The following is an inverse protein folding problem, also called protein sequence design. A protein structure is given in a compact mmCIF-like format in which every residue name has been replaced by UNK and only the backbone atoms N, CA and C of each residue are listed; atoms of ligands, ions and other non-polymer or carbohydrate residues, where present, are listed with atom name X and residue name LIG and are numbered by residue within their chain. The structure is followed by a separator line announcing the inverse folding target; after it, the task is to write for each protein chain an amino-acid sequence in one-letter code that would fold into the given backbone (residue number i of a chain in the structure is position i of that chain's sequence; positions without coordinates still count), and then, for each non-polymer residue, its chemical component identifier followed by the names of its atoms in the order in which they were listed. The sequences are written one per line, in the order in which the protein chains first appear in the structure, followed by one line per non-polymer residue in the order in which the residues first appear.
data_IF_926746116469
#
_entry.id   IF_926746116469
#
_cell.length_a   1.000
_cell.length_b   1.000
_cell.length_c   1.000
_cell.angle_alpha   90.00
_cell.angle_beta   90.00
_cell.angle_gamma   90.00
#
_symmetry.space_group_name_H-M   'P 1'
#
loop_
_entity.id
_entity.type
_entity.pdbx_description
1 polymer ?
#
# COMPACT_ATOMS: atom_id res chain seq x y z
N UNK A 1 -44.41 -23.64 5.98
CA UNK A 1 -43.66 -23.03 5.13
C UNK A 1 -42.84 -21.76 5.55
N UNK A 2 -41.99 -22.33 5.87
CA UNK A 2 -40.88 -21.00 6.57
C UNK A 2 -40.40 -20.27 5.02
N UNK A 3 -40.79 -18.63 5.86
CA UNK A 3 -40.40 -17.55 5.00
C UNK A 3 -39.22 -17.20 5.16
N UNK A 4 -38.23 -17.54 3.47
CA UNK A 4 -36.79 -17.70 3.91
C UNK A 4 -36.71 -16.18 3.68
N UNK A 5 -35.85 -15.73 5.05
CA UNK A 5 -35.80 -13.89 4.62
C UNK A 5 -33.97 -13.52 3.81
N UNK A 6 -34.52 -12.82 3.37
CA UNK A 6 -33.26 -12.15 2.48
C UNK A 6 -32.86 -11.47 3.29
N UNK A 7 -31.21 -11.08 4.05
CA UNK A 7 -30.78 -9.73 4.21
C UNK A 7 -30.38 -9.34 3.12
N UNK A 8 -30.58 -8.46 2.95
CA UNK A 8 -30.30 -7.76 1.90
C UNK A 8 -28.96 -6.62 2.31
N UNK A 9 -27.88 -6.70 2.36
CA UNK A 9 -26.81 -5.81 3.09
C UNK A 9 -26.63 -4.62 1.74
N UNK A 10 -27.16 -3.55 2.45
CA UNK A 10 -27.01 -1.89 1.16
C UNK A 10 -25.64 -2.11 1.57
N UNK A 11 -25.03 -2.25 0.53
CA UNK A 11 -23.63 -1.95 0.40
C UNK A 11 -23.64 -0.49 -0.16
N UNK A 12 -22.94 0.62 1.33
CA UNK A 12 -23.12 1.77 1.02
C UNK A 12 -21.36 2.66 0.87
N UNK A 13 -20.75 2.80 -0.59
CA UNK A 13 -19.69 3.43 -0.52
C UNK A 13 -19.62 4.78 0.34
N UNK A 14 -18.26 5.08 1.36
CA UNK A 14 -18.12 6.09 1.90
C UNK A 14 -16.47 6.18 1.59
N UNK A 15 -16.72 7.67 1.22
CA UNK A 15 -14.98 7.81 0.35
C UNK A 15 -14.47 8.50 2.34
N UNK A 16 -13.42 7.88 2.30
CA UNK A 16 -12.67 7.94 3.51
C UNK A 16 -11.56 8.27 3.20
N UNK A 17 -10.93 8.64 2.19
CA UNK A 17 -10.16 9.91 2.22
C UNK A 17 -10.04 10.57 0.55
N UNK A 18 -9.27 11.57 0.71
CA UNK A 18 -9.04 12.08 -0.44
C UNK A 18 -7.47 11.47 -1.35
N UNK A 19 -7.77 10.05 -2.33
CA UNK A 19 -6.32 9.81 -2.78
C UNK A 19 -6.00 10.58 -4.08
N UNK A 20 -4.50 11.14 -4.03
CA UNK A 20 -4.10 11.43 -4.92
C UNK A 20 -3.76 10.01 -6.19
N UNK A 21 -4.73 10.37 -7.25
CA UNK A 21 -4.84 9.68 -8.46
C UNK A 21 -4.09 7.91 -8.40
N UNK A 22 -4.42 6.93 -7.80
CA UNK A 22 -4.48 5.50 -7.45
C UNK A 22 -4.72 4.78 -8.78
N UNK A 23 -3.49 3.99 -8.96
CA UNK A 23 -3.26 2.92 -9.81
C UNK A 23 -2.63 1.74 -9.67
N UNK A 24 -3.53 0.89 -9.66
CA UNK A 24 -2.77 -0.85 -9.09
C UNK A 24 -2.28 -0.70 -7.91
N UNK A 25 -3.78 -0.80 -7.40
CA UNK A 25 -3.94 -1.14 -5.60
C UNK A 25 -3.98 -2.17 -5.26
N UNK A 26 -3.37 -2.75 -4.12
CA UNK A 26 -3.53 -4.28 -3.07
C UNK A 26 -3.30 -4.38 -1.87
N UNK A 27 -4.37 -4.73 -2.00
CA UNK A 27 -4.70 -4.72 -0.05
C UNK A 27 -4.77 -5.84 0.84
N UNK A 28 -4.51 -6.07 2.08
CA UNK A 28 -4.55 -6.82 3.06
C UNK A 28 -5.15 -6.53 4.06
N UNK A 29 -5.43 -7.59 5.15
CA UNK A 29 -6.03 -7.11 6.93
C UNK A 29 -5.01 -8.13 7.78
N UNK A 30 -4.80 -7.26 8.65
CA UNK A 30 -4.49 -7.88 9.72
C UNK A 30 -5.27 -8.85 10.90
N UNK A 31 -5.68 -9.63 11.84
CA UNK A 31 -6.01 -10.52 12.21
C UNK A 31 -6.99 -9.38 13.66
N UNK A 32 -6.66 -7.79 13.54
CA UNK A 32 -7.72 -7.63 14.00
C UNK A 32 -8.40 -6.48 13.25
N UNK A 33 -8.65 -6.80 11.58
CA UNK A 33 -9.74 -6.81 10.94
C UNK A 33 -8.79 -4.71 10.29
N UNK A 34 -7.58 -4.45 11.39
CA UNK A 34 -7.23 -3.29 9.91
C UNK A 34 -7.00 -3.64 8.47
N UNK A 35 -7.31 -2.78 7.28
CA UNK A 35 -6.94 -2.48 6.18
C UNK A 35 -5.59 -1.82 5.89
N UNK A 36 -5.04 -2.55 5.12
CA UNK A 36 -4.00 -2.02 4.92
C UNK A 36 -3.75 -1.70 3.13
N UNK A 37 -3.41 -0.54 2.52
CA UNK A 37 -3.18 -0.68 1.24
C UNK A 37 -1.95 -0.50 0.54
N UNK A 38 -1.54 -0.66 -0.47
CA UNK A 38 -0.04 0.03 -1.33
C UNK A 38 -0.70 -0.32 -2.66
N UNK A 39 -0.11 0.83 -2.84
CA UNK A 39 -0.61 1.64 -4.27
C UNK A 39 0.31 2.51 -4.99
N UNK A 40 0.09 3.37 -5.96
CA UNK A 40 1.18 4.42 -6.55
C UNK A 40 0.39 5.81 -6.51
N UNK A 41 1.07 7.00 -6.10
CA UNK A 41 0.40 8.16 -6.30
C UNK A 41 1.43 9.05 -7.13
N UNK A 42 0.38 10.12 -7.89
CA UNK A 42 1.29 11.26 -8.78
C UNK A 42 1.86 12.03 -7.67
N UNK A 43 3.53 12.26 -7.29
CA UNK A 43 3.93 13.15 -6.84
C UNK A 43 3.63 14.83 -7.70
N UNK A 44 4.73 15.87 -7.38
CA UNK A 44 4.24 17.13 -7.65
C UNK A 44 5.30 17.18 -9.63
N UNK A 45 5.95 16.40 -9.79
CA UNK A 45 6.69 16.46 -11.12
C UNK A 45 5.74 15.25 -12.07
N UNK A 46 4.81 14.76 -11.36
CA UNK A 46 3.94 14.08 -12.51
C UNK A 46 3.95 12.55 -12.60
N UNK A 47 5.35 12.16 -11.58
CA UNK A 47 5.68 10.99 -11.65
C UNK A 47 5.43 10.47 -10.24
N UNK A 48 4.76 8.77 -10.76
CA UNK A 48 4.15 7.80 -9.65
C UNK A 48 5.74 7.60 -7.97
N UNK A 49 5.21 7.80 -7.51
CA UNK A 49 5.44 7.67 -5.80
C UNK A 49 4.79 5.81 -5.17
N UNK A 50 5.26 4.82 -4.66
CA UNK A 50 4.75 4.31 -3.77
C UNK A 50 4.38 4.59 -2.74
N UNK A 51 2.68 4.17 -2.65
CA UNK A 51 2.01 4.88 -1.39
C UNK A 51 1.64 3.46 -0.59
N UNK A 52 1.62 3.74 0.72
CA UNK A 52 1.20 2.38 1.39
C UNK A 52 0.67 3.35 2.95
N UNK A 53 -0.93 2.60 3.26
CA UNK A 53 -1.56 3.19 3.64
C UNK A 53 -2.23 1.98 4.74
N UNK A 54 -2.71 2.36 6.19
CA UNK A 54 -2.95 1.39 7.07
C UNK A 54 -4.40 1.85 7.47
N UNK A 55 -5.71 2.09 7.47
CA UNK A 55 -6.85 2.34 7.96
C UNK A 55 -7.61 1.30 9.12
N UNK A 56 -8.15 1.77 9.88
CA UNK A 56 -9.02 1.07 10.75
C UNK A 56 -10.08 0.44 10.26
N UNK A 57 -10.36 -0.31 10.88
CA UNK A 57 -12.02 -1.51 10.35
C UNK A 57 -13.11 -0.99 9.75
N UNK A 58 -13.26 0.76 10.41
CA UNK A 58 -14.58 1.31 10.15
C UNK A 58 -13.98 2.37 8.99
N UNK A 59 -12.60 2.32 8.67
CA UNK A 59 -12.08 2.68 7.47
C UNK A 59 -11.74 4.27 7.93
N UNK A 60 -11.26 4.47 8.99
CA UNK A 60 -10.75 5.77 9.50
C UNK A 60 -8.75 5.42 9.29
N UNK A 61 -8.63 6.49 8.71
CA UNK A 61 -6.76 6.56 8.16
C UNK A 61 -5.78 6.83 9.63
N UNK A 62 -5.95 5.42 9.06
CA UNK A 62 -4.48 5.50 10.83
C UNK A 62 -2.70 6.27 10.88
N UNK A 63 -2.11 5.52 9.61
CA UNK A 63 -1.34 5.78 8.74
C UNK A 63 -1.06 6.10 7.72
N UNK A 64 -0.29 7.11 7.01
CA UNK A 64 0.30 7.02 5.50
C UNK A 64 1.80 7.20 5.52
N UNK A 65 1.90 6.31 4.37
CA UNK A 65 3.45 6.94 3.98
C UNK A 65 4.17 6.82 2.75
N UNK A 66 4.61 7.19 1.92
CA UNK A 66 4.98 7.70 0.87
C UNK A 66 6.60 7.00 0.43
N UNK A 67 6.98 6.08 -0.52
CA UNK A 67 8.69 5.58 -0.98
C UNK A 67 8.57 6.76 -2.36
N UNK A 68 9.46 7.30 -2.21
CA UNK A 68 9.96 8.05 -3.35
C UNK A 68 11.26 7.16 -3.81
N UNK A 69 11.97 6.55 -4.80
CA UNK A 69 13.25 6.38 -5.10
C UNK A 69 14.41 7.49 -5.35
N UNK A 70 15.50 6.86 -5.38
CA UNK A 70 16.73 8.11 -5.54
C UNK A 70 16.60 8.88 -6.70
N UNK A 71 16.28 8.30 -7.82
CA UNK A 71 16.54 8.86 -8.85
C UNK A 71 14.63 9.93 -9.17
N UNK A 72 14.30 9.90 -8.24
CA UNK A 72 12.70 10.64 -8.35
C UNK A 72 11.97 10.14 -9.94
N UNK A 73 11.64 9.39 -10.21
CA UNK A 73 10.93 8.59 -11.41
C UNK A 73 9.71 7.62 -11.07
N UNK A 74 8.99 6.85 -11.77
CA UNK A 74 8.51 6.39 -11.72
C UNK A 74 8.40 5.09 -10.89
N UNK A 75 7.79 5.08 -9.58
CA UNK A 75 7.89 4.19 -8.57
C UNK A 75 6.15 3.01 -8.62
N UNK A 76 5.84 1.85 -8.54
CA UNK A 76 4.98 1.51 -8.55
C UNK A 76 5.05 0.11 -8.01
N UNK A 77 4.16 0.20 -6.79
CA UNK A 77 3.70 -1.17 -5.91
C UNK A 77 3.10 -2.20 -7.02
N UNK A 78 3.35 -3.34 -6.64
CA UNK A 78 2.80 -4.65 -7.13
C UNK A 78 1.96 -5.64 -6.37
N UNK A 79 2.76 -5.63 -5.40
CA UNK A 79 1.94 -6.90 -4.23
C UNK A 79 2.21 -6.13 -2.73
N UNK A 80 1.16 -6.43 -1.36
CA UNK A 80 1.43 -6.07 0.00
C UNK A 80 0.86 -7.59 0.71
N UNK A 81 2.26 -7.88 1.73
CA UNK A 81 1.86 -9.05 2.56
C UNK A 81 1.92 -8.01 3.92
N UNK A 82 1.16 -8.37 4.66
CA UNK A 82 1.15 -8.63 6.37
C UNK A 82 1.31 -9.67 7.21
N UNK A 83 2.70 -9.69 7.73
CA UNK A 83 2.54 -10.97 8.62
C UNK A 83 2.21 -10.67 10.43
N UNK A 84 1.77 -11.95 10.85
CA UNK A 84 1.49 -11.83 12.13
C UNK A 84 1.74 -11.00 12.91
N UNK A 85 3.12 -10.56 13.00
CA UNK A 85 3.31 -9.13 13.62
C UNK A 85 3.45 -8.14 13.83
N UNK A 86 2.30 -7.94 12.63
CA UNK A 86 2.30 -6.21 11.93
C UNK A 86 2.95 -5.86 10.66
N UNK A 87 3.94 -6.66 10.31
CA UNK A 87 5.23 -6.35 9.88
C UNK A 87 4.20 -5.97 8.25
N UNK A 88 4.42 -4.91 7.80
CA UNK A 88 3.98 -4.61 6.48
C UNK A 88 5.39 -4.73 5.25
N UNK A 89 4.61 -5.64 4.45
CA UNK A 89 5.93 -6.06 3.18
C UNK A 89 5.57 -5.56 1.45
N UNK A 90 6.13 -4.24 1.33
CA UNK A 90 5.60 -4.32 -0.77
C UNK A 90 6.64 -4.31 -1.18
N UNK A 91 6.21 -5.12 -2.21
CA UNK A 91 6.83 -5.73 -3.41
C UNK A 91 6.38 -4.87 -4.52
N UNK A 92 7.45 -4.52 -5.40
CA UNK A 92 7.40 -3.07 -6.76
C UNK A 92 8.34 -3.35 -6.99
N UNK A 93 8.43 -2.08 -8.14
CA UNK A 93 9.74 -1.31 -9.07
C UNK A 93 9.79 0.18 -8.53
N UNK A 94 10.77 0.43 -8.54
CA UNK A 94 11.24 1.97 -8.35
C UNK A 94 13.00 1.92 -8.86
N UNK A 95 12.89 3.21 -9.24
CA UNK A 95 14.26 3.60 -10.03
C UNK A 95 15.27 4.26 -9.15
N UNK A 96 16.49 3.46 -8.31
CA UNK A 96 17.16 4.57 -7.78
C UNK A 96 18.61 5.34 -8.11
N UNK A 97 18.75 5.26 -9.81
CA UNK A 97 19.70 5.33 -10.44
C UNK A 97 19.10 5.57 -11.86
N UNK A 98 19.04 6.58 -12.57
CA UNK A 98 18.41 6.37 -14.01
C UNK A 98 19.49 5.64 -14.72
N UNK A 99 20.76 5.74 -14.78
CA UNK A 99 21.82 4.88 -15.13
C UNK A 99 21.26 3.27 -15.26
N UNK A 100 20.89 3.11 -14.49
CA UNK A 100 20.71 1.73 -13.77
C UNK A 100 18.80 1.28 -13.48
N UNK A 101 18.32 0.88 -14.56
CA UNK A 101 16.92 0.83 -14.71
C UNK A 101 16.38 -0.28 -13.96
N UNK A 102 17.22 -1.40 -13.48
CA UNK A 102 17.05 -2.37 -12.84
C UNK A 102 15.92 -1.76 -11.59
N UNK A 103 14.40 -2.33 -12.35
CA UNK A 103 13.18 -2.49 -11.03
C UNK A 103 13.89 -3.54 -10.23
N UNK A 104 14.13 -2.65 -8.97
CA UNK A 104 14.18 -3.43 -7.35
C UNK A 104 13.27 -4.24 -6.72
N UNK A 105 12.92 -5.44 -6.65
CA UNK A 105 12.06 -5.79 -5.69
C UNK A 105 12.21 -5.44 -4.24
N UNK A 106 11.20 -4.14 -3.76
CA UNK A 106 11.24 -3.67 -2.64
C UNK A 106 10.56 -4.23 -1.73
N UNK A 107 11.21 -4.17 0.14
CA UNK A 107 10.58 -5.14 0.76
C UNK A 107 10.67 -4.06 1.81
N UNK A 108 9.72 -3.40 2.38
CA UNK A 108 9.46 -2.56 3.14
C UNK A 108 8.85 -3.09 4.10
N UNK A 109 9.20 -2.80 6.06
CA UNK A 109 8.74 -3.44 6.91
C UNK A 109 8.63 -2.35 7.69
N UNK A 110 7.45 -2.15 8.04
CA UNK A 110 6.41 -1.31 8.70
C UNK A 110 6.31 -1.91 10.37
N UNK A 111 7.32 -1.62 11.45
CA UNK A 111 6.91 -2.29 12.91
C UNK A 111 6.48 -1.29 13.35
N UNK A 112 5.31 -1.54 13.68
CA UNK A 112 4.17 -1.06 14.06
C UNK A 112 5.38 -0.08 15.99
N UNK A 113 5.68 1.14 15.76
CA UNK A 113 6.32 2.05 16.39
C UNK A 113 7.63 2.90 15.72
N UNK A 114 8.09 2.11 14.95
CA UNK A 114 9.16 2.76 14.62
C UNK A 114 9.40 3.30 13.27
N UNK A 115 8.37 3.03 12.06
CA UNK A 115 8.25 3.68 10.82
C UNK A 115 9.24 3.72 9.62
N UNK A 116 10.54 2.75 9.94
CA UNK A 116 11.72 2.49 9.38
C UNK A 116 11.56 1.62 7.93
N UNK A 117 11.59 2.41 7.19
CA UNK A 117 11.66 1.46 5.49
C UNK A 117 13.02 1.20 5.56
N UNK A 118 13.25 0.00 5.79
CA UNK A 118 14.31 -1.34 5.67
C UNK A 118 14.02 -1.37 4.16
N UNK A 119 15.58 -1.30 3.29
CA UNK A 119 15.16 -1.87 1.68
C UNK A 119 16.28 -3.26 1.79
N UNK A 120 15.96 -3.78 1.21
CA UNK A 120 16.71 -4.90 0.90
C UNK A 120 17.12 -5.03 -0.87
N UNK A 121 18.06 -4.69 -1.24
CA UNK A 121 18.02 -5.17 -2.57
C UNK A 121 18.64 -6.71 -3.18
N UNK A 122 17.63 -7.32 -3.99
CA UNK A 122 17.80 -8.59 -4.31
C UNK A 122 19.05 -8.31 -5.82
N UNK A 123 19.68 -7.42 -6.32
CA UNK A 123 20.39 -7.74 -7.52
C UNK A 123 19.78 -9.28 -8.01
N UNK A 124 20.09 -10.17 -9.39
CA UNK A 124 20.36 -10.22 -10.35
C UNK A 124 21.74 -10.51 -10.35
#
# INVERSE_FOLDING_TARGET
MDKIRFIFLKIGWKKVARLHYFTKNTTATDGLGYVYMAGSSINSNGNHDIIIQKFTPDGGLVWEQTYNGAADMDDFAADLFVDDDNNVFVTGTAIDDVSDLTNGLYLCNFVTGDKKITRKFIKQ
#
